data_IF_087784216949
#
_entry.id   IF_087784216949
#
_cell.length_a   1.000
_cell.length_b   1.000
_cell.length_c   1.000
_cell.angle_alpha   90.00
_cell.angle_beta   90.00
_cell.angle_gamma   90.00
#
_symmetry.space_group_name_H-M   'P 1'
#
loop_
_entity.id
_entity.type
_entity.pdbx_description
1 polymer ?
#
# COMPACT_ATOMS: atom_id res chain seq x y z
N UNK A 1 39.84 -5.56 4.93
CA UNK A 1 39.53 -4.72 4.52
C UNK A 1 38.00 -5.08 4.73
N UNK A 2 37.13 -4.30 5.45
CA UNK A 2 35.77 -4.47 5.57
C UNK A 2 34.91 -4.49 4.31
N UNK A 3 34.41 -5.48 3.71
CA UNK A 3 33.38 -5.75 2.88
C UNK A 3 32.12 -4.59 2.93
N UNK A 4 32.13 -3.55 2.56
CA UNK A 4 30.92 -2.11 2.38
C UNK A 4 29.91 -3.22 1.88
N UNK A 5 29.10 -3.61 2.75
CA UNK A 5 27.85 -3.77 2.18
C UNK A 5 26.79 -2.67 2.06
N UNK A 6 26.83 -2.08 0.74
CA UNK A 6 25.78 -1.42 -0.06
C UNK A 6 24.46 -1.67 0.58
N UNK A 7 23.91 -1.15 1.86
CA UNK A 7 22.50 -1.17 2.21
C UNK A 7 21.73 -0.90 1.30
N UNK A 8 20.72 -2.08 0.34
CA UNK A 8 20.05 -1.92 -0.80
C UNK A 8 18.94 -0.90 -0.43
N UNK A 9 18.08 0.02 -1.00
CA UNK A 9 17.22 1.18 -1.07
C UNK A 9 16.30 0.80 -0.81
N UNK A 10 15.23 0.69 -0.18
CA UNK A 10 13.73 -0.10 -0.47
C UNK A 10 12.90 1.04 -1.00
N UNK A 11 12.45 1.07 -2.31
CA UNK A 11 12.24 1.99 -2.99
C UNK A 11 10.32 1.39 -2.60
N UNK A 12 9.89 3.02 -2.19
CA UNK A 12 8.43 2.46 -1.70
C UNK A 12 7.55 3.01 -2.17
N UNK A 13 6.20 2.66 -2.94
CA UNK A 13 4.85 3.05 -3.54
C UNK A 13 4.18 3.43 -2.41
N UNK A 14 3.94 4.31 -2.25
CA UNK A 14 2.29 5.02 -1.05
C UNK A 14 0.90 5.05 -1.49
N UNK A 15 0.22 3.67 -1.65
CA UNK A 15 -1.08 3.72 -1.62
C UNK A 15 -2.21 4.53 -1.08
N UNK A 16 -3.39 5.13 -1.32
CA UNK A 16 -4.18 5.89 -0.23
C UNK A 16 -3.18 6.52 0.87
N UNK A 17 -2.68 7.48 0.22
CA UNK A 17 -1.39 8.39 1.12
C UNK A 17 -2.28 8.93 2.13
N UNK A 18 -2.90 9.49 1.70
CA UNK A 18 -3.73 10.79 2.77
C UNK A 18 -2.72 11.86 3.01
N UNK A 19 -2.73 12.06 4.19
CA UNK A 19 -1.50 12.77 4.49
C UNK A 19 -0.08 12.46 4.79
N UNK A 20 0.07 11.41 4.59
CA UNK A 20 1.37 10.72 4.54
C UNK A 20 1.59 9.68 5.44
N UNK A 21 0.68 9.00 6.03
CA UNK A 21 0.99 8.88 7.76
C UNK A 21 1.82 7.60 7.62
N UNK A 22 2.10 6.42 6.42
CA UNK A 22 3.08 6.09 6.28
C UNK A 22 4.13 6.33 5.89
N UNK A 23 4.80 7.43 5.22
CA UNK A 23 5.57 8.01 4.84
C UNK A 23 6.11 8.73 6.33
N UNK A 24 4.96 9.06 7.29
CA UNK A 24 5.58 9.53 8.67
C UNK A 24 6.18 7.80 9.32
N UNK A 25 5.36 6.73 9.01
CA UNK A 25 6.02 6.23 9.82
C UNK A 25 7.14 5.39 9.45
N UNK A 26 7.69 5.51 7.94
CA UNK A 26 9.08 5.31 7.44
C UNK A 26 10.28 6.40 8.14
N UNK A 27 9.88 7.26 7.85
CA UNK A 27 10.92 8.23 8.54
C UNK A 27 11.09 7.85 10.15
N UNK A 28 9.75 7.96 10.89
CA UNK A 28 10.44 7.53 12.15
C UNK A 28 11.06 6.26 12.02
N UNK A 29 10.53 4.94 11.71
CA UNK A 29 11.40 3.62 11.31
C UNK A 29 12.86 3.76 11.34
N UNK A 30 13.46 4.99 9.97
CA UNK A 30 14.61 5.34 9.70
C UNK A 30 15.41 6.04 11.37
N UNK A 31 14.67 6.89 11.93
CA UNK A 31 15.10 7.47 13.24
C UNK A 31 15.66 6.43 14.07
N UNK A 32 14.66 5.34 14.60
CA UNK A 32 15.11 4.48 14.94
C UNK A 32 16.03 3.37 14.47
N UNK A 33 15.51 2.53 13.37
CA UNK A 33 16.62 2.00 12.30
C UNK A 33 17.56 3.08 11.85
N UNK A 34 18.67 3.17 11.69
CA UNK A 34 19.49 4.24 11.00
C UNK A 34 19.95 3.14 9.70
N UNK A 35 20.35 1.79 9.86
CA UNK A 35 21.03 0.94 8.82
C UNK A 35 19.39 0.97 7.66
N UNK A 36 18.39 0.92 8.24
CA UNK A 36 17.43 0.72 6.78
C UNK A 36 17.31 2.34 6.43
N UNK A 37 17.74 2.25 4.74
CA UNK A 37 17.58 3.09 3.39
C UNK A 37 16.33 2.97 3.25
N UNK A 38 15.70 3.73 2.86
CA UNK A 38 14.17 3.41 1.91
C UNK A 38 14.15 5.23 0.88
N UNK A 39 13.46 5.17 -0.25
CA UNK A 39 13.04 6.60 -1.05
C UNK A 39 11.54 5.81 -1.41
N UNK A 40 10.56 6.61 -0.74
CA UNK A 40 9.06 6.89 -1.31
C UNK A 40 9.33 7.66 -2.61
N UNK A 41 9.24 6.95 -3.69
CA UNK A 41 9.14 7.08 -5.47
C UNK A 41 7.55 7.51 -5.73
N UNK A 42 6.73 7.42 -5.35
CA UNK A 42 5.67 8.54 -5.10
C UNK A 42 4.34 7.71 -4.77
N UNK A 43 3.18 8.37 -4.89
CA UNK A 43 1.96 7.84 -4.28
C UNK A 43 0.66 8.15 -4.84
N UNK A 44 -0.20 7.77 -4.67
CA UNK A 44 -1.70 7.74 -4.85
C UNK A 44 -2.55 8.27 -4.07
N UNK A 45 -3.33 9.51 -4.17
CA UNK A 45 -4.16 10.10 -3.61
C UNK A 45 -5.22 10.67 -4.21
N UNK A 46 -6.14 10.82 -4.34
CA UNK A 46 -6.97 10.94 -4.88
C UNK A 46 -7.88 12.55 -4.29
N UNK A 47 -7.81 12.54 -2.96
CA UNK A 47 -8.48 13.65 -2.57
C UNK A 47 -7.51 14.80 -2.78
N UNK A 48 -8.07 16.11 -2.95
CA UNK A 48 -7.30 17.18 -3.50
C UNK A 48 -6.25 18.00 -1.85
N UNK A 49 -6.79 17.83 -1.22
CA UNK A 49 -7.00 18.29 0.09
C UNK A 49 -5.94 18.06 1.02
N UNK A 50 -6.01 16.66 0.99
CA UNK A 50 -5.11 15.28 1.86
C UNK A 50 -3.81 15.37 0.57
N UNK A 51 -3.87 15.48 -0.95
CA UNK A 51 -2.61 15.41 -1.25
C UNK A 51 -2.33 16.80 -1.23
N UNK A 52 -2.54 17.55 -1.15
CA UNK A 52 -1.73 19.25 -0.82
C UNK A 52 -1.14 19.05 0.72
N UNK A 53 -1.68 18.78 1.73
CA UNK A 53 -1.25 18.15 2.98
C UNK A 53 -0.22 17.38 2.71
N UNK A 54 0.05 16.31 1.82
CA UNK A 54 1.19 15.30 1.74
C UNK A 54 2.22 15.76 1.06
N UNK A 55 2.10 16.44 0.40
CA UNK A 55 3.10 17.56 -0.49
C UNK A 55 3.97 18.90 0.53
N UNK A 56 2.78 19.17 1.41
CA UNK A 56 3.37 20.05 2.29
C UNK A 56 4.50 19.46 3.83
N UNK A 57 4.55 17.97 3.68
CA UNK A 57 5.27 17.46 4.97
C UNK A 57 6.04 16.77 4.06
N UNK A 58 5.64 15.58 3.02
CA UNK A 58 6.67 15.12 2.43
C UNK A 58 7.55 15.47 0.73
N UNK A 59 8.54 15.67 0.54
CA UNK A 59 9.85 15.92 -0.30
C UNK A 59 10.32 14.44 -0.47
N UNK A 60 10.59 14.71 -2.14
CA UNK A 60 11.85 14.19 -2.22
C UNK A 60 13.04 14.17 -2.31
N UNK A 61 14.03 13.58 -2.02
CA UNK A 61 15.93 13.81 -1.44
C UNK A 61 16.06 15.49 -2.34
N UNK A 62 15.44 15.89 -3.21
CA UNK A 62 15.93 16.96 -4.35
C UNK A 62 15.23 18.10 -3.32
N UNK A 63 14.29 18.02 -2.73
CA UNK A 63 13.10 18.48 -1.95
C UNK A 63 12.31 19.27 -2.73
N UNK A 64 11.82 18.24 -3.57
CA UNK A 64 10.89 18.46 -4.50
C UNK A 64 9.40 17.72 -4.76
N UNK A 65 8.00 18.40 -4.29
CA UNK A 65 7.00 17.31 -4.42
C UNK A 65 7.26 16.00 -5.00
N UNK A 66 6.89 14.76 -4.30
CA UNK A 66 6.95 13.46 -5.52
C UNK A 66 5.90 13.51 -5.81
N UNK A 67 5.75 12.57 -6.88
CA UNK A 67 4.66 12.17 -7.76
C UNK A 67 3.45 11.58 -7.37
N UNK A 68 2.39 12.62 -7.34
CA UNK A 68 1.15 11.92 -7.02
C UNK A 68 0.83 11.35 -8.25
N UNK A 69 0.12 9.89 -8.29
CA UNK A 69 -0.54 9.12 -9.66
C UNK A 69 -2.23 9.29 -9.24
N UNK A 70 -2.66 10.13 -8.02
CA UNK A 70 -4.52 10.59 -8.51
C UNK A 70 -4.84 9.43 -8.11
N UNK A 71 -6.20 8.91 -8.38
CA UNK A 71 -6.70 7.99 -7.96
C UNK A 71 -5.98 6.15 -8.57
N UNK A 72 -6.12 5.47 -7.63
CA UNK A 72 -5.34 4.31 -7.48
C UNK A 72 -6.13 3.47 -8.97
N UNK A 73 -7.77 3.41 -8.78
CA UNK A 73 -8.72 2.96 -9.89
C UNK A 73 -8.25 3.32 -11.24
N UNK A 74 -7.69 4.62 -11.87
CA UNK A 74 -7.49 4.97 -12.77
C UNK A 74 -5.97 4.43 -13.54
N UNK A 75 -4.75 4.41 -12.14
CA UNK A 75 -3.55 3.91 -12.42
C UNK A 75 -3.60 2.97 -13.44
N UNK A 76 -2.73 2.93 -14.44
CA UNK A 76 -2.23 1.87 -15.49
C UNK A 76 -0.71 1.22 -14.78
N UNK A 77 -0.53 0.36 -14.28
CA UNK A 77 0.62 -0.70 -13.07
C UNK A 77 1.74 -0.59 -14.15
N UNK A 78 1.91 -0.47 -15.59
CA UNK A 78 2.81 -0.89 -16.42
C UNK A 78 3.66 0.67 -16.19
N UNK A 79 3.03 1.87 -16.09
CA UNK A 79 3.36 3.11 -16.45
C UNK A 79 4.57 3.35 -14.93
N UNK A 80 3.78 2.47 -13.95
CA UNK A 80 4.46 3.17 -12.48
C UNK A 80 5.98 2.61 -12.11
N UNK A 81 6.47 3.31 -11.70
CA UNK A 81 8.37 2.84 -11.63
C UNK A 81 7.89 1.45 -10.82
N UNK A 82 9.28 1.10 -10.96
CA UNK A 82 9.30 -0.51 -10.42
C UNK A 82 9.68 -0.06 -8.61
N UNK A 83 9.19 -0.66 -7.83
CA UNK A 83 9.31 -0.62 -6.30
C UNK A 83 9.66 -1.64 -5.83
N UNK A 84 9.72 -1.80 -4.64
CA UNK A 84 10.58 -3.03 -3.71
C UNK A 84 9.24 -3.12 -2.56
N UNK A 85 8.55 -2.27 -2.23
CA UNK A 85 7.77 -1.90 -0.94
C UNK A 85 6.30 -1.80 -1.63
N UNK A 86 5.16 -2.46 -1.53
CA UNK A 86 3.57 -1.35 -1.77
C UNK A 86 3.47 -0.86 -0.02
N UNK A 87 3.17 0.30 0.47
CA UNK A 87 2.36 0.19 1.01
C UNK A 87 0.99 1.24 1.55
N UNK A 88 0.33 0.97 2.09
CA UNK A 88 -1.37 2.01 1.96
C UNK A 88 -2.22 0.94 2.92
N UNK A 89 -3.19 2.20 3.51
CA UNK A 89 -4.20 1.80 4.42
C UNK A 89 -5.61 2.21 3.32
N UNK A 90 -6.25 0.57 3.41
CA UNK A 90 -7.38 0.60 2.12
C UNK A 90 -8.60 1.02 2.95
N UNK A 91 -9.44 1.61 2.40
CA UNK A 91 -10.85 1.73 2.64
C UNK A 91 -11.87 0.49 2.85
N UNK A 92 -11.76 0.04 4.47
CA UNK A 92 -13.21 -1.08 4.40
C UNK A 92 -14.53 -0.96 4.27
N UNK A 93 -14.72 0.49 3.46
CA UNK A 93 -16.33 0.33 2.70
C UNK A 93 -16.26 -0.20 1.04
N UNK A 94 -17.40 -1.47 1.41
CA UNK A 94 -17.98 -1.63 -0.22
C UNK A 94 -18.70 -0.40 -0.19
N UNK A 95 -18.16 0.03 -1.94
CA UNK A 95 -19.03 1.37 -2.54
C UNK A 95 -20.01 0.64 -2.65
N UNK A 96 -20.80 1.26 -2.45
CA UNK A 96 -22.61 1.39 -2.20
C UNK A 96 -22.73 0.46 -3.30
N UNK A 97 -24.18 -0.31 -2.84
CA UNK A 97 -25.05 -1.42 -3.47
C UNK A 97 -25.35 -1.57 -4.97
N UNK A 98 -25.31 0.21 -5.52
CA UNK A 98 -25.30 0.52 -6.94
C UNK A 98 -24.27 -0.28 -7.93
N UNK A 99 -23.28 -1.07 -7.73
CA UNK A 99 -22.64 -2.15 -8.38
C UNK A 99 -22.68 -3.60 -8.48
N UNK A 100 -23.44 -3.37 -7.69
CA UNK A 100 -23.55 -5.50 -7.18
C UNK A 100 -24.53 -6.07 -8.53
N UNK A 101 -25.09 -5.36 -9.54
CA UNK A 101 -25.68 -6.03 -10.64
C UNK A 101 -24.93 -6.27 -11.63
N UNK A 102 -24.41 -7.61 -12.13
CA UNK A 102 -24.38 -8.48 -13.37
C UNK A 102 -23.11 -9.15 -12.86
N UNK A 103 -22.97 -10.21 -12.63
CA UNK A 103 -22.74 -11.53 -13.21
C UNK A 103 -20.99 -11.35 -13.31
N UNK A 104 -19.82 -11.07 -12.45
CA UNK A 104 -18.61 -11.48 -13.24
C UNK A 104 -17.88 -11.55 -12.25
N UNK A 105 -17.36 -12.64 -12.05
CA UNK A 105 -16.09 -13.07 -11.10
C UNK A 105 -15.27 -12.09 -10.35
N UNK A 106 -15.89 -11.29 -9.73
CA UNK A 106 -14.52 -10.30 -9.25
C UNK A 106 -15.10 -10.86 -7.91
N UNK A 107 -14.01 -11.45 -7.05
CA UNK A 107 -14.07 -11.85 -5.47
C UNK A 107 -14.13 -10.54 -4.63
N UNK A 108 -13.76 -9.29 -4.93
CA UNK A 108 -13.61 -8.14 -4.33
C UNK A 108 -14.93 -7.27 -4.40
N UNK A 109 -15.67 -7.88 -5.51
CA UNK A 109 -16.47 -6.94 -6.12
C UNK A 109 -15.85 -5.64 -6.73
N UNK A 110 -16.78 -4.91 -7.96
CA UNK A 110 -16.41 -4.17 -8.86
C UNK A 110 -16.12 -2.92 -8.13
N UNK A 111 -15.01 -2.47 -7.65
CA UNK A 111 -14.69 -1.17 -7.10
C UNK A 111 -14.25 -1.32 -5.85
N UNK A 112 -13.90 -2.67 -5.37
CA UNK A 112 -13.21 -2.77 -4.11
C UNK A 112 -11.45 -2.52 -4.40
N UNK A 113 -11.49 -1.43 -3.69
CA UNK A 113 -9.80 -1.22 -3.20
C UNK A 113 -8.66 -1.64 -3.67
N UNK A 114 -8.94 -2.70 -3.05
CA UNK A 114 -7.66 -4.11 -2.20
C UNK A 114 -7.75 -4.69 -3.99
N UNK A 115 -8.85 -4.83 -4.32
CA UNK A 115 -8.36 -5.41 -5.67
C UNK A 115 -7.40 -5.10 -7.33
N UNK A 116 -8.12 -3.20 -6.85
CA UNK A 116 -6.66 -2.72 -7.47
C UNK A 116 -5.27 -2.72 -6.58
N UNK A 117 -4.87 -2.64 -5.54
CA UNK A 117 -3.98 -2.87 -5.33
C UNK A 117 -2.99 -4.48 -5.56
N UNK A 118 -4.58 -5.49 -5.66
CA UNK A 118 -4.02 -6.63 -6.15
C UNK A 118 -3.77 -6.57 -7.82
N UNK A 119 -4.51 -6.19 -8.41
CA UNK A 119 -3.90 -5.63 -10.01
C UNK A 119 -1.96 -4.86 -10.28
N UNK A 120 -2.01 -3.85 -9.15
CA UNK A 120 -0.81 -3.30 -9.59
C UNK A 120 0.00 -4.19 -8.66
N UNK A 121 0.21 -5.37 -7.63
CA UNK A 121 1.00 -6.03 -7.10
C UNK A 121 1.39 -7.10 -8.40
N UNK A 122 -0.08 -7.70 -8.68
CA UNK A 122 0.65 -8.75 -9.93
C UNK A 122 1.39 -8.02 -10.98
N UNK A 123 1.39 -6.93 -11.43
CA UNK A 123 2.44 -6.41 -12.40
C UNK A 123 3.87 -6.06 -12.07
N UNK A 124 3.85 -5.44 -11.01
CA UNK A 124 4.45 -4.97 -10.10
C UNK A 124 5.59 -5.64 -9.61
N UNK A 125 4.80 -6.90 -8.76
CA UNK A 125 5.67 -7.72 -7.77
C UNK A 125 6.62 -7.17 -7.17
N UNK A 126 5.87 -6.48 -6.35
CA UNK A 126 7.01 -5.50 -5.09
C UNK A 126 7.45 -6.90 -3.94
N UNK A 127 8.47 -6.67 -3.71
CA UNK A 127 9.32 -7.78 -2.87
C UNK A 127 8.50 -7.61 -1.22
N UNK A 128 8.00 -6.65 -0.48
CA UNK A 128 7.00 -6.30 0.43
C UNK A 128 5.84 -5.59 0.41
N UNK A 129 5.23 -6.02 1.29
CA UNK A 129 3.51 -5.32 1.28
C UNK A 129 3.44 -5.33 2.61
N UNK A 130 2.80 -3.83 3.05
CA UNK A 130 2.42 -3.09 4.79
C UNK A 130 0.78 -2.97 3.97
N UNK A 131 0.16 -3.65 4.33
CA UNK A 131 -1.51 -3.26 4.22
C UNK A 131 -2.03 -3.07 5.64
N UNK A 132 -2.36 -2.16 5.56
CA UNK A 132 -3.25 -1.67 7.13
C UNK A 132 -4.88 -1.76 6.65
N UNK A 133 -5.91 -2.07 7.81
CA UNK A 133 -7.07 -1.74 7.52
C UNK A 133 -7.43 -2.08 8.83
N UNK A 134 -8.66 -1.57 9.65
CA UNK A 134 -9.65 -1.47 10.57
C UNK A 134 -9.53 -3.54 11.36
N UNK A 135 -9.16 -3.82 12.68
CA UNK A 135 -9.26 -4.42 13.35
C UNK A 135 -10.23 -5.38 13.07
N UNK A 136 -11.62 -5.15 12.23
CA UNK A 136 -12.82 -6.04 11.81
C UNK A 136 -12.49 -6.52 10.54
N UNK A 137 -11.49 -6.21 9.87
CA UNK A 137 -11.19 -6.45 9.15
C UNK A 137 -11.28 -7.96 8.56
N UNK A 138 -10.58 -8.48 9.60
CA UNK A 138 -10.27 -9.90 10.07
C UNK A 138 -11.27 -11.20 10.22
N UNK A 139 -12.72 -10.77 10.09
CA UNK A 139 -14.01 -11.49 11.15
C UNK A 139 -15.37 -10.74 10.45
N UNK A 140 -16.26 -11.57 10.20
CA UNK A 140 -17.37 -10.62 10.61
C UNK A 140 -17.90 -10.85 9.01
N UNK A 141 -18.54 -10.00 8.39
CA UNK A 141 -18.78 -9.40 7.32
C UNK A 141 -17.76 -9.41 6.02
N UNK A 142 -16.80 -8.78 6.73
CA UNK A 142 -15.60 -9.17 6.13
C UNK A 142 -14.58 -9.99 5.45
N UNK A 143 -14.72 -11.21 6.58
CA UNK A 143 -13.84 -12.73 6.82
C UNK A 143 -13.87 -13.16 5.06
N UNK A 144 -14.98 -13.14 4.01
CA UNK A 144 -14.31 -13.68 3.08
C UNK A 144 -13.77 -13.00 1.99
N UNK A 145 -13.46 -11.48 2.53
CA UNK A 145 -12.46 -10.60 1.86
C UNK A 145 -11.28 -10.72 1.73
N UNK A 146 -11.21 -10.99 3.34
CA UNK A 146 -9.86 -11.43 3.83
C UNK A 146 -9.02 -12.35 3.53
N UNK A 147 -10.00 -13.52 3.16
CA UNK A 147 -9.76 -14.63 3.15
C UNK A 147 -9.45 -14.96 1.59
N UNK A 148 -9.93 -14.15 0.56
CA UNK A 148 -9.47 -14.24 -0.64
C UNK A 148 -8.56 -13.43 -0.66
N UNK A 149 -8.03 -12.44 -0.11
CA UNK A 149 -6.70 -11.51 -0.02
C UNK A 149 -5.19 -12.30 0.39
N UNK A 150 -5.22 -13.23 1.43
CA UNK A 150 -4.73 -13.90 1.91
C UNK A 150 -4.69 -15.19 0.23
N UNK A 151 -5.42 -16.36 0.10
CA UNK A 151 -5.85 -16.79 -1.32
C UNK A 151 -4.39 -16.12 -2.63
N UNK A 152 -5.02 -15.04 -2.68
CA UNK A 152 -4.49 -13.86 -3.63
C UNK A 152 -2.54 -13.31 -3.39
N UNK A 153 -2.34 -13.17 -2.19
CA UNK A 153 -1.23 -12.59 -1.64
C UNK A 153 -0.42 -14.51 -2.45
N UNK A 154 -0.82 -15.28 -1.17
CA UNK A 154 -0.22 -16.71 -1.72
C UNK A 154 -0.15 -17.30 -3.03
N UNK A 155 -0.95 -17.18 -4.10
CA UNK A 155 -0.74 -17.18 -5.95
C UNK A 155 0.11 -16.48 -6.26
N UNK A 156 0.51 -15.27 -5.75
CA UNK A 156 1.43 -14.47 -6.17
C UNK A 156 2.60 -14.60 -5.38
N UNK A 157 3.60 -15.61 -4.55
CA UNK A 157 3.95 -15.96 -4.22
C UNK A 157 4.86 -15.15 -2.69
N UNK A 158 3.63 -14.74 -2.16
CA UNK A 158 4.00 -13.79 -0.51
C UNK A 158 3.16 -15.21 0.70
N UNK A 159 4.28 -15.43 1.08
CA UNK A 159 3.93 -16.15 2.26
C UNK A 159 3.83 -17.22 2.37
N UNK A 160 5.18 -17.99 2.60
CA UNK A 160 5.97 -19.43 2.68
C UNK A 160 5.80 -19.56 3.84
N UNK A 161 6.30 -18.65 4.93
CA UNK A 161 6.08 -18.48 5.98
C UNK A 161 4.59 -17.68 6.25
N UNK A 162 4.15 -17.51 7.24
CA UNK A 162 2.85 -16.94 8.08
C UNK A 162 3.21 -15.70 7.56
N UNK A 163 2.23 -14.85 6.87
CA UNK A 163 1.98 -13.59 6.85
C UNK A 163 1.77 -13.56 8.01
N UNK A 164 2.76 -11.89 8.75
CA UNK A 164 2.96 -11.16 9.55
C UNK A 164 1.52 -10.73 9.65
N UNK A 165 1.03 -10.76 10.97
CA UNK A 165 -0.21 -9.57 11.06
C UNK A 165 -0.69 -9.29 12.89
N UNK A 166 -0.46 -8.19 12.45
CA UNK A 166 -0.61 -6.87 13.94
C UNK A 166 -1.89 -6.73 14.02
N UNK A 167 -2.24 -6.48 15.47
CA UNK A 167 -3.06 -5.74 15.59
C UNK A 167 -3.00 -4.64 16.58
N UNK A 168 -2.58 -3.72 16.16
CA UNK A 168 -1.65 -2.38 16.99
C UNK A 168 -3.36 -1.25 17.38
N UNK A 169 -2.74 -0.98 18.80
CA UNK A 169 -3.80 0.31 19.13
C UNK A 169 -2.88 1.67 19.05
N UNK A 170 -3.53 2.74 18.20
CA UNK A 170 -2.93 4.05 18.25
C UNK A 170 -2.50 4.68 19.97
N UNK A 171 -2.64 3.86 20.43
CA UNK A 171 -2.81 4.57 21.86
C UNK A 171 -1.68 3.99 22.61
N UNK A 172 -0.69 2.84 22.27
CA UNK A 172 0.29 2.08 22.69
C UNK A 172 1.72 2.56 21.83
#
# INVERSE_FOLDING_TARGET
MKKSTRHKIIRVFEGFAGYGGGSFGLKRLKENMPEIDYEVIGYSEFDKYASELYEANHKDKDGKPMKNWGDITQIVPEELPDFDMFMGGFPCQPFSSAGMQKGTEDPYGRGAMLGHIIRICKVKKPKYLFLENVKGFTHGKFQPIHDQLIKDLREMGYGEEPLAKAVLNSRD
#
